data_IF_001211933071
#
_entry.id   IF_001211933071
#
_cell.length_a   1.000
_cell.length_b   1.000
_cell.length_c   1.000
_cell.angle_alpha   90.00
_cell.angle_beta   90.00
_cell.angle_gamma   90.00
#
_symmetry.space_group_name_H-M   'P 1'
#
loop_
_entity.id
_entity.type
_entity.pdbx_description
1 polymer ?
#
# COMPACT_ATOMS: atom_id res chain seq x y z
N UNK A 1 20.55 -2.64 3.67
CA UNK A 1 21.17 -3.10 2.52
C UNK A 1 23.18 -3.65 2.19
N UNK A 2 23.51 -3.83 1.68
CA UNK A 2 24.70 -4.31 1.66
C UNK A 2 25.96 -3.20 1.86
N UNK A 3 25.61 -1.74 0.92
CA UNK A 3 26.49 -0.63 0.83
C UNK A 3 26.49 -0.30 2.42
N UNK A 4 24.77 -0.18 2.74
CA UNK A 4 24.85 0.16 4.61
C UNK A 4 25.42 -0.40 5.93
N UNK A 5 25.26 -1.28 5.51
CA UNK A 5 26.08 -2.18 6.39
C UNK A 5 27.86 -2.17 6.66
N UNK A 6 28.27 -2.22 4.99
CA UNK A 6 29.85 -1.70 5.15
C UNK A 6 29.83 -0.59 5.85
N UNK A 7 29.77 0.18 5.61
CA UNK A 7 29.32 1.74 5.97
C UNK A 7 29.34 1.96 8.19
N UNK A 8 28.31 0.89 7.89
CA UNK A 8 28.12 0.97 9.73
C UNK A 8 28.82 -0.13 10.45
N UNK A 9 29.28 -1.22 9.61
CA UNK A 9 29.59 -2.54 10.46
C UNK A 9 30.93 -2.99 9.71
N UNK A 10 31.65 -2.21 9.16
CA UNK A 10 32.84 -2.68 8.96
C UNK A 10 34.52 -2.04 9.51
N UNK A 11 34.77 -2.16 9.29
CA UNK A 11 36.79 -1.54 10.03
C UNK A 11 37.10 -0.97 8.79
N UNK A 12 36.84 -0.61 7.12
CA UNK A 12 37.83 -0.53 6.78
C UNK A 12 37.16 0.73 6.08
N UNK A 13 38.10 1.79 5.85
CA UNK A 13 37.01 3.30 5.74
C UNK A 13 36.36 3.15 4.20
N UNK A 14 35.17 3.06 3.94
CA UNK A 14 34.45 3.23 2.79
C UNK A 14 33.96 4.23 2.61
N UNK A 15 34.09 4.93 1.04
CA UNK A 15 33.35 6.32 0.98
C UNK A 15 32.21 6.16 -0.27
N UNK A 16 30.94 6.27 0.69
CA UNK A 16 29.92 6.20 -0.41
C UNK A 16 29.50 7.62 -1.23
N UNK A 17 30.00 7.23 -2.60
CA UNK A 17 29.22 8.02 -3.95
C UNK A 17 28.52 8.27 -4.39
N UNK A 18 27.29 9.31 -4.12
CA UNK A 18 26.28 9.02 -4.33
C UNK A 18 26.03 9.94 -5.89
N UNK A 19 25.31 9.42 -6.69
CA UNK A 19 24.67 9.96 -7.93
C UNK A 19 23.65 10.26 -8.47
N UNK A 20 22.57 10.69 -7.70
CA UNK A 20 21.55 11.03 -7.83
C UNK A 20 20.75 11.16 -9.36
N UNK A 21 19.79 10.50 -9.83
CA UNK A 21 19.31 10.96 -11.20
C UNK A 21 18.55 12.66 -10.98
N UNK A 22 18.40 13.02 -10.09
CA UNK A 22 18.03 14.34 -10.23
C UNK A 22 18.83 15.19 -9.11
N UNK A 23 19.64 16.41 -8.85
CA UNK A 23 20.21 16.74 -7.94
C UNK A 23 19.45 17.32 -7.21
N UNK A 24 19.39 16.81 -5.37
CA UNK A 24 18.90 17.35 -4.47
C UNK A 24 18.94 17.41 -3.01
N UNK A 25 19.20 18.45 -2.27
CA UNK A 25 19.06 18.79 -1.07
C UNK A 25 20.86 19.21 -1.46
N UNK A 26 21.15 20.26 -2.23
CA UNK A 26 22.27 20.83 -2.44
C UNK A 26 22.23 22.64 -1.87
N UNK A 27 22.77 23.16 -0.85
CA UNK A 27 22.45 23.83 -0.15
C UNK A 27 22.58 25.24 -1.50
N UNK A 28 21.74 26.33 -1.03
CA UNK A 28 21.76 27.44 -2.57
C UNK A 28 22.62 28.05 -2.29
N UNK A 29 23.63 28.63 -3.81
CA UNK A 29 24.44 28.98 -4.27
C UNK A 29 25.69 28.38 -4.04
N UNK A 30 25.54 26.88 -3.95
CA UNK A 30 26.60 25.74 -4.20
C UNK A 30 26.10 24.67 -5.29
N UNK A 31 26.67 24.14 -5.78
CA UNK A 31 26.64 22.74 -6.62
C UNK A 31 27.30 21.53 -5.68
N UNK A 32 26.56 20.54 -6.32
CA UNK A 32 26.90 19.04 -5.87
C UNK A 32 28.50 18.63 -6.38
N UNK A 33 28.70 17.20 -6.23
CA UNK A 33 30.44 17.29 -6.59
C UNK A 33 30.97 17.50 -8.09
N UNK A 34 29.64 17.29 -9.11
CA UNK A 34 29.80 17.21 -9.97
C UNK A 34 29.33 18.53 -11.14
N UNK A 35 29.23 19.71 -10.26
CA UNK A 35 28.58 20.95 -10.65
C UNK A 35 27.50 21.15 -10.99
N UNK A 36 26.51 20.60 -10.25
CA UNK A 36 24.83 20.39 -10.89
C UNK A 36 24.42 21.61 -9.94
N UNK A 37 23.29 21.74 -9.96
CA UNK A 37 22.30 22.30 -8.95
C UNK A 37 21.15 21.67 -8.63
N UNK A 38 20.14 22.01 -7.57
CA UNK A 38 18.88 21.40 -7.15
C UNK A 38 18.30 21.21 -8.50
N UNK A 39 17.93 19.82 -8.96
CA UNK A 39 16.94 20.04 -9.94
C UNK A 39 17.36 19.63 -11.29
N UNK A 40 18.57 19.31 -11.45
CA UNK A 40 19.35 19.18 -12.34
C UNK A 40 19.42 17.88 -12.60
N UNK A 41 19.17 17.08 -13.89
CA UNK A 41 19.04 15.48 -14.03
C UNK A 41 20.79 15.32 -14.35
N UNK A 42 20.74 14.03 -13.51
CA UNK A 42 22.23 13.50 -13.75
C UNK A 42 23.22 13.22 -15.10
N UNK A 43 22.30 13.29 -16.10
CA UNK A 43 22.79 13.50 -17.29
C UNK A 43 21.34 13.64 -18.74
N UNK A 44 21.38 14.65 -19.05
CA UNK A 44 19.90 15.47 -19.50
C UNK A 44 19.71 15.25 -21.05
N UNK A 45 21.50 14.46 -21.85
CA UNK A 45 21.36 13.78 -22.97
C UNK A 45 21.00 12.61 -22.72
N UNK A 46 20.81 11.75 -21.96
CA UNK A 46 20.14 10.36 -21.92
C UNK A 46 18.81 10.39 -21.58
N UNK A 47 18.50 11.17 -20.37
CA UNK A 47 16.88 11.66 -19.53
C UNK A 47 16.68 12.94 -19.41
N UNK A 48 15.68 13.29 -19.66
CA UNK A 48 15.32 14.95 -19.34
C UNK A 48 15.07 15.08 -18.22
N UNK A 49 14.89 15.88 -17.70
CA UNK A 49 14.22 16.03 -16.08
C UNK A 49 12.65 15.80 -15.96
N UNK A 50 12.20 16.45 -17.53
CA UNK A 50 10.40 16.00 -17.57
C UNK A 50 10.01 14.44 -17.57
N UNK A 51 11.12 13.42 -18.04
CA UNK A 51 11.11 12.31 -18.35
C UNK A 51 11.17 11.56 -17.00
N UNK A 52 12.49 11.88 -16.27
CA UNK A 52 12.56 11.56 -15.20
C UNK A 52 11.32 12.02 -13.79
N UNK A 53 10.88 12.81 -14.23
CA UNK A 53 9.78 13.31 -13.47
C UNK A 53 8.21 11.89 -13.84
N UNK A 54 8.50 12.31 -14.75
CA UNK A 54 7.23 11.03 -15.63
C UNK A 54 7.72 9.38 -15.32
N UNK A 55 8.73 9.62 -14.64
CA UNK A 55 9.17 7.92 -14.34
C UNK A 55 8.60 8.34 -12.44
N UNK A 56 9.33 8.90 -12.34
CA UNK A 56 8.69 9.30 -10.55
C UNK A 56 7.11 9.01 -10.33
N UNK A 57 6.52 9.38 -10.56
CA UNK A 57 4.96 9.21 -11.40
C UNK A 57 4.56 8.23 -11.34
N UNK A 58 4.93 7.76 -12.53
CA UNK A 58 4.49 6.28 -12.90
C UNK A 58 5.05 4.94 -12.14
N UNK A 59 6.19 5.15 -11.71
CA UNK A 59 6.80 3.78 -10.54
C UNK A 59 6.33 4.43 -8.85
N UNK A 60 6.09 5.95 -8.53
CA UNK A 60 6.02 6.33 -7.48
C UNK A 60 7.25 6.69 -6.55
N UNK A 61 6.98 7.63 -5.85
CA UNK A 61 8.48 8.20 -5.28
C UNK A 61 8.97 7.20 -4.37
N UNK A 62 8.78 6.00 -3.97
CA UNK A 62 9.70 5.36 -3.11
C UNK A 62 10.30 4.38 -4.02
N UNK A 63 9.58 3.20 -4.87
CA UNK A 63 10.94 3.37 -6.17
C UNK A 63 11.61 3.95 -6.97
N UNK A 64 11.44 5.11 -7.21
CA UNK A 64 11.80 5.98 -7.80
C UNK A 64 13.35 6.55 -6.99
N UNK A 65 12.93 6.68 -5.70
CA UNK A 65 14.17 7.03 -4.52
C UNK A 65 15.02 6.14 -4.45
N UNK A 66 14.79 4.68 -4.92
CA UNK A 66 15.86 3.84 -4.84
C UNK A 66 16.04 3.31 -5.43
N UNK A 67 15.50 3.30 -6.79
CA UNK A 67 16.54 3.02 -7.88
C UNK A 67 16.98 4.55 -8.79
N UNK A 68 16.56 5.48 -9.05
CA UNK A 68 17.13 7.00 -9.36
C UNK A 68 17.95 7.58 -8.43
N UNK A 69 17.00 7.82 -7.64
CA UNK A 69 17.71 8.84 -6.41
C UNK A 69 19.19 8.16 -5.76
N UNK A 70 19.50 6.61 -6.11
CA UNK A 70 20.29 5.81 -5.14
C UNK A 70 20.19 5.90 -3.73
N UNK A 71 18.91 6.39 -2.88
CA UNK A 71 18.42 6.29 -1.56
C UNK A 71 17.37 4.94 -0.94
N UNK A 72 18.15 3.89 -1.34
CA UNK A 72 17.27 2.88 -0.88
C UNK A 72 16.26 3.10 0.32
N UNK A 73 14.89 3.38 0.65
CA UNK A 73 14.61 3.16 1.91
C UNK A 73 14.81 2.30 2.59
N UNK A 74 15.45 2.65 3.94
CA UNK A 74 15.56 1.84 5.48
C UNK A 74 14.84 1.19 5.63
N UNK A 75 14.45 -0.54 5.66
CA UNK A 75 13.88 -1.56 6.27
C UNK A 75 13.21 -0.89 7.66
N UNK A 76 11.64 -0.28 7.64
CA UNK A 76 11.06 0.09 8.91
C UNK A 76 11.10 2.07 8.69
N UNK A 77 11.42 1.92 7.31
CA UNK A 77 11.07 3.83 6.67
C UNK A 77 9.19 3.63 6.32
N UNK A 78 8.58 4.57 6.27
CA UNK A 78 7.19 5.27 6.07
C UNK A 78 6.74 5.03 4.67
N UNK A 79 6.42 3.32 3.54
CA UNK A 79 6.03 3.00 2.70
C UNK A 79 4.67 3.95 2.59
N UNK A 80 3.90 4.59 3.72
CA UNK A 80 3.00 5.30 3.12
C UNK A 80 2.97 6.49 4.25
N UNK A 81 3.17 7.51 3.71
CA UNK A 81 3.21 8.74 4.37
C UNK A 81 1.36 9.08 4.80
N UNK A 82 1.35 9.99 5.99
CA UNK A 82 0.38 10.41 6.72
C UNK A 82 -0.59 11.18 5.57
N UNK A 83 0.38 12.28 5.08
CA UNK A 83 -0.86 13.06 4.08
C UNK A 83 -0.92 12.30 2.75
N UNK A 84 -1.20 11.21 2.24
CA UNK A 84 -1.60 10.67 1.88
C UNK A 84 -2.86 9.57 1.87
N UNK A 85 -3.23 9.94 2.93
CA UNK A 85 -4.34 9.32 3.87
C UNK A 85 -5.47 10.65 2.71
N UNK A 86 -6.72 10.14 2.65
CA UNK A 86 -7.74 10.82 1.96
C UNK A 86 -9.28 9.98 3.02
N UNK A 87 -10.25 10.79 3.48
CA UNK A 87 -11.29 10.01 3.65
C UNK A 87 -12.41 10.17 2.92
N UNK A 88 -13.95 9.90 3.60
CA UNK A 88 -14.78 9.76 2.11
C UNK A 88 -15.30 9.61 3.32
N UNK A 89 -17.00 9.95 3.36
CA UNK A 89 -18.10 9.96 4.10
C UNK A 89 -19.21 9.45 3.18
N UNK A 90 -20.18 8.64 3.88
CA UNK A 90 -21.43 8.26 3.07
C UNK A 90 -22.50 8.93 2.61
N UNK A 91 -22.48 10.38 2.98
CA UNK A 91 -23.51 11.67 2.55
C UNK A 91 -23.32 12.77 2.39
N UNK A 92 -23.72 13.94 1.79
CA UNK A 92 -24.00 15.36 2.30
C UNK A 92 -24.37 15.31 3.70
N UNK A 93 -24.98 14.33 4.18
CA UNK A 93 -25.74 15.23 5.33
C UNK A 93 -25.02 14.72 6.82
N UNK A 94 -23.70 13.18 6.71
CA UNK A 94 -23.12 13.31 7.33
C UNK A 94 -22.10 13.92 7.10
N UNK A 95 -21.36 14.67 6.23
CA UNK A 95 -20.37 15.46 5.82
C UNK A 95 -20.45 16.82 6.59
N UNK A 96 -21.95 17.50 6.64
CA UNK A 96 -22.56 19.05 6.92
C UNK A 96 -22.37 18.77 8.75
N UNK A 97 -22.98 17.13 9.17
CA UNK A 97 -22.90 16.81 10.52
C UNK A 97 -21.78 17.26 11.15
N UNK A 98 -20.71 16.56 10.58
CA UNK A 98 -19.37 16.35 10.62
C UNK A 98 -18.59 17.88 10.61
N UNK A 99 -19.31 19.10 10.13
CA UNK A 99 -18.43 20.17 10.05
C UNK A 99 -17.42 19.71 8.59
N UNK A 100 -17.46 18.72 7.92
CA UNK A 100 -16.37 18.32 6.85
C UNK A 100 -16.85 18.95 5.65
N UNK A 101 -15.59 19.89 5.06
CA UNK A 101 -15.59 20.29 3.50
C UNK A 101 -15.24 19.36 2.84
N UNK A 102 -15.23 19.15 1.28
CA UNK A 102 -14.84 18.63 0.16
C UNK A 102 -13.69 17.95 0.28
N UNK A 103 -12.43 18.66 1.34
CA UNK A 103 -11.01 19.28 1.32
C UNK A 103 -11.11 17.90 2.15
N UNK A 104 -11.50 17.67 3.46
CA UNK A 104 -11.44 17.11 4.18
C UNK A 104 -12.15 15.22 3.92
N UNK A 105 -13.04 15.49 3.25
CA UNK A 105 -13.52 14.14 3.02
C UNK A 105 -14.11 14.48 1.76
N UNK A 106 -14.24 13.26 0.76
CA UNK A 106 -15.32 12.77 -0.90
C UNK A 106 -16.21 12.30 0.16
N UNK A 107 -17.13 12.41 -0.68
CA UNK A 107 -18.98 11.75 -0.74
C UNK A 107 -18.34 9.95 -1.61
N UNK A 108 -18.82 8.90 -0.90
CA UNK A 108 -18.94 7.82 -1.25
C UNK A 108 -19.69 7.84 -2.77
N UNK A 109 -18.89 7.59 -3.82
CA UNK A 109 -19.88 7.33 -5.05
C UNK A 109 -21.21 6.15 -4.67
N UNK A 110 -22.62 7.07 -5.25
CA UNK A 110 -23.73 5.69 -5.28
C UNK A 110 -23.07 4.58 -5.99
N UNK A 111 -22.91 4.32 -7.11
CA UNK A 111 -22.28 3.27 -7.96
C UNK A 111 -21.15 3.16 -7.75
N UNK A 112 -20.80 1.79 -7.82
CA UNK A 112 -19.96 1.10 -7.52
C UNK A 112 -19.20 0.08 -8.49
N UNK A 113 -18.11 0.32 -9.15
CA UNK A 113 -17.68 -0.13 -10.24
C UNK A 113 -17.54 -1.98 -9.74
N UNK A 114 -17.25 -2.30 -8.98
CA UNK A 114 -17.05 -3.60 -7.98
C UNK A 114 -16.92 -3.32 -6.62
N UNK A 115 -17.48 -4.67 -5.65
CA UNK A 115 -16.91 -4.50 -4.25
C UNK A 115 -16.00 -6.44 -4.12
N UNK A 116 -15.29 -6.11 -2.99
CA UNK A 116 -14.25 -7.43 -3.22
C UNK A 116 -14.04 -7.71 -1.60
N UNK A 117 -14.02 -8.59 -0.93
CA UNK A 117 -13.74 -8.97 0.48
C UNK A 117 -12.64 -9.19 0.03
N UNK A 118 -11.29 -9.28 0.65
CA UNK A 118 -9.74 -9.76 1.16
C UNK A 118 -9.99 -9.85 2.71
N UNK A 119 -9.64 -11.27 2.84
CA UNK A 119 -8.89 -12.09 4.07
C UNK A 119 -7.70 -12.81 3.85
N UNK A 120 -6.85 -12.26 5.16
CA UNK A 120 -5.59 -12.97 5.73
C UNK A 120 -6.18 -13.19 7.02
N UNK A 121 -6.40 -15.00 7.07
CA UNK A 121 -6.75 -15.73 8.03
C UNK A 121 -5.34 -16.86 8.37
N UNK A 122 -4.45 -16.37 8.81
CA UNK A 122 -3.36 -17.33 9.45
C UNK A 122 -3.84 -17.36 11.11
N UNK A 123 -3.66 -18.50 11.29
CA UNK A 123 -4.06 -19.05 12.85
C UNK A 123 -2.42 -20.05 12.92
N UNK A 124 -1.98 -19.65 14.23
CA UNK A 124 -0.81 -20.01 14.82
C UNK A 124 -1.23 -21.20 15.59
N UNK A 125 -1.32 -22.09 16.03
CA UNK A 125 -1.55 -23.07 17.06
C UNK A 125 -0.83 -23.13 18.68
N UNK A 126 0.13 -21.63 19.20
CA UNK A 126 0.81 -21.44 20.22
C UNK A 126 0.42 -20.13 20.54
N UNK A 127 0.43 -19.89 21.87
CA UNK A 127 0.18 -19.05 22.66
C UNK A 127 -0.02 -17.50 22.50
N UNK A 128 0.91 -17.09 20.85
CA UNK A 128 0.76 -16.07 20.23
C UNK A 128 -0.01 -15.89 18.99
N UNK A 129 -1.20 -16.16 19.07
CA UNK A 129 -2.52 -16.65 17.58
C UNK A 129 -1.74 -14.74 16.74
N UNK A 130 -1.88 -14.99 15.61
CA UNK A 130 -1.54 -14.48 14.30
C UNK A 130 -3.38 -13.81 14.62
N UNK A 131 -3.04 -12.03 13.76
CA UNK A 131 -4.21 -11.94 13.54
C UNK A 131 -5.66 -12.36 12.32
N UNK A 132 -6.68 -12.63 12.56
CA UNK A 132 -7.13 -12.03 11.25
C UNK A 132 -7.85 -10.88 10.89
N UNK A 133 -7.26 -10.81 9.55
CA UNK A 133 -7.61 -9.44 8.56
C UNK A 133 -8.26 -9.48 7.80
N UNK A 134 -9.88 -9.02 7.80
CA UNK A 134 -10.90 -8.70 7.00
C UNK A 134 -11.35 -7.62 6.37
N UNK A 135 -11.00 -7.52 5.40
CA UNK A 135 -11.82 -6.15 4.52
C UNK A 135 -12.42 -6.15 2.88
N UNK A 136 -13.03 -4.60 3.09
CA UNK A 136 -14.18 -4.93 1.84
C UNK A 136 -13.76 -3.76 1.48
N UNK A 137 -13.29 -3.98 -0.16
CA UNK A 137 -12.59 -2.48 -1.27
C UNK A 137 -13.83 -2.78 -1.94
N UNK A 138 -14.13 -1.29 -2.13
CA UNK A 138 -15.41 -0.93 -3.42
C UNK A 138 -14.43 0.03 -4.58
N UNK A 139 -14.50 0.04 -5.81
CA UNK A 139 -13.54 0.53 -6.32
C UNK A 139 -14.81 1.55 -7.12
N UNK A 140 -14.49 2.91 -7.91
CA UNK A 140 -15.26 3.56 -8.52
C UNK A 140 -13.91 4.29 -9.70
N UNK A 141 -13.99 4.01 -11.16
CA UNK A 141 -12.93 4.24 -12.00
C UNK A 141 -11.10 3.87 -11.41
N UNK A 142 -10.04 4.99 -11.10
CA UNK A 142 -9.39 5.04 -10.37
C UNK A 142 -9.30 4.78 -9.01
N UNK A 143 -9.97 4.87 -8.28
CA UNK A 143 -10.60 5.64 -7.06
C UNK A 143 -11.10 3.83 -6.08
N UNK A 144 -10.58 3.89 -4.85
CA UNK A 144 -10.50 2.39 -4.11
C UNK A 144 -11.16 3.29 -2.68
N UNK A 145 -12.23 2.41 -2.01
CA UNK A 145 -12.54 2.60 -1.03
C UNK A 145 -12.98 1.86 0.23
N UNK A 146 -12.17 1.64 1.12
CA UNK A 146 -11.98 0.84 2.41
C UNK A 146 -13.03 0.72 3.36
N UNK A 147 -14.14 0.03 2.96
CA UNK A 147 -15.36 0.16 3.30
C UNK A 147 -15.69 -0.30 5.70
N UNK A 148 -16.34 0.39 6.05
CA UNK A 148 -16.41 0.32 7.29
C UNK A 148 -16.83 -1.07 7.51
N UNK A 149 -16.33 -1.51 9.06
CA UNK A 149 -16.94 -2.63 9.45
C UNK A 149 -15.46 -3.85 9.13
N UNK A 150 -14.34 -3.18 8.87
CA UNK A 150 -13.34 -4.76 8.68
C UNK A 150 -12.90 -4.62 9.84
N UNK A 151 -12.25 -5.58 10.08
CA UNK A 151 -11.83 -7.16 10.82
C UNK A 151 -10.76 -6.95 10.89
N UNK A 152 -10.01 -6.73 12.08
CA UNK A 152 -8.84 -7.18 12.69
C UNK A 152 -8.76 -7.59 14.13
N UNK A 153 -8.84 -8.90 14.22
CA UNK A 153 -8.78 -9.81 15.67
C UNK A 153 -8.08 -10.86 15.79
N UNK A 154 -7.54 -11.10 16.73
CA UNK A 154 -7.39 -12.71 17.39
C UNK A 154 -8.85 -13.57 16.69
N UNK A 155 -8.92 -14.18 16.04
CA UNK A 155 -10.11 -15.13 15.93
C UNK A 155 -9.78 -16.96 16.06
N UNK A 156 -10.62 -17.56 16.74
CA UNK A 156 -10.42 -19.12 16.04
C UNK A 156 -11.12 -19.34 14.65
N UNK A 157 -10.81 -20.54 14.72
CA UNK A 157 -11.38 -21.15 12.79
C UNK A 157 -12.54 -21.04 12.52
N UNK A 158 -13.65 -21.35 13.78
CA UNK A 158 -15.12 -21.35 13.40
C UNK A 158 -15.52 -19.91 13.81
N UNK A 159 -14.47 -18.98 14.52
CA UNK A 159 -15.16 -17.71 14.57
C UNK A 159 -14.44 -16.64 13.04
N UNK A 160 -13.71 -17.05 12.71
CA UNK A 160 -13.05 -16.60 11.41
C UNK A 160 -14.04 -17.54 10.06
N UNK A 161 -14.75 -18.28 10.28
CA UNK A 161 -16.09 -18.38 9.26
C UNK A 161 -17.05 -17.34 9.66
N UNK A 162 -17.59 -17.44 10.81
CA UNK A 162 -18.54 -16.60 10.85
C UNK A 162 -18.36 -15.42 10.96
N UNK A 163 -17.28 -14.75 10.90
CA UNK A 163 -16.89 -13.16 10.29
C UNK A 163 -16.92 -13.31 8.81
N UNK A 164 -16.58 -14.50 8.12
CA UNK A 164 -16.53 -14.33 6.77
C UNK A 164 -18.14 -13.96 6.25
N UNK A 165 -19.00 -14.78 6.82
CA UNK A 165 -20.24 -14.92 7.01
C UNK A 165 -21.11 -13.73 7.19
N UNK A 166 -21.00 -13.21 8.39
CA UNK A 166 -21.32 -11.74 8.78
C UNK A 166 -21.10 -11.07 7.62
N UNK A 167 -19.94 -10.50 7.50
CA UNK A 167 -19.31 -9.51 6.44
C UNK A 167 -20.07 -10.02 5.04
N UNK A 168 -20.52 -11.28 4.37
CA UNK A 168 -20.83 -11.21 3.43
C UNK A 168 -22.02 -11.05 3.74
N UNK A 169 -22.75 -11.00 4.13
CA UNK A 169 -24.72 -10.52 5.07
C UNK A 169 -24.33 -9.38 4.28
N UNK A 170 -23.49 -8.88 4.99
CA UNK A 170 -23.51 -7.36 4.72
C UNK A 170 -22.76 -6.56 4.32
N UNK A 171 -22.41 -6.93 3.11
CA UNK A 171 -21.91 -6.55 1.77
C UNK A 171 -22.43 -7.45 0.36
N UNK A 172 -23.24 -7.66 0.43
CA UNK A 172 -23.72 -8.58 -0.57
C UNK A 172 -23.27 -8.37 -1.85
N UNK A 173 -23.21 -7.16 -2.43
CA UNK A 173 -22.44 -6.64 -3.24
C UNK A 173 -21.30 -6.93 -3.78
N UNK A 174 -20.48 -7.39 -2.68
CA UNK A 174 -19.30 -7.99 -2.42
C UNK A 174 -19.39 -9.92 -3.52
N UNK A 175 -18.92 -9.82 -4.43
CA UNK A 175 -19.26 -10.57 -5.23
C UNK A 175 -18.30 -11.57 -5.57
N UNK A 176 -16.36 -11.26 -5.12
CA UNK A 176 -15.66 -11.50 -5.01
C UNK A 176 -15.55 -11.70 -3.23
N UNK A 177 -14.45 -13.02 -2.87
CA UNK A 177 -14.13 -13.56 -1.79
C UNK A 177 -12.73 -13.48 -1.61
N UNK A 178 -11.64 -12.96 -1.39
CA UNK A 178 -10.24 -13.46 -1.61
C UNK A 178 -9.72 -13.71 -0.37
N UNK A 179 -9.70 -14.82 -0.34
CA UNK A 179 -8.70 -15.48 1.10
C UNK A 179 -7.48 -16.20 0.52
N UNK A 180 -6.41 -15.76 1.43
CA UNK A 180 -5.25 -16.05 1.18
C UNK A 180 -4.79 -17.53 1.22
N UNK A 181 -4.20 -17.99 0.50
CA UNK A 181 -4.22 -19.49 0.14
C UNK A 181 -2.72 -20.20 0.90
N UNK A 182 -2.41 -19.20 2.12
CA UNK A 182 -1.49 -20.10 2.95
C UNK A 182 -2.12 -20.64 4.34
N UNK A 183 -1.34 -21.03 5.66
CA UNK A 183 -1.79 -22.05 6.18
C UNK A 183 -3.42 -22.12 6.76
N UNK A 184 -4.33 -21.88 6.98
CA UNK A 184 -5.44 -22.24 7.23
C UNK A 184 -6.21 -21.58 5.80
N UNK A 185 -6.09 -21.60 4.85
CA UNK A 185 -6.67 -20.48 4.00
C UNK A 185 -7.97 -21.66 3.63
N UNK A 186 -6.53 -22.56 3.05
CA UNK A 186 -7.69 -23.80 2.35
C UNK A 186 -8.69 -24.59 2.66
N UNK A 187 -8.46 -24.43 4.40
CA UNK A 187 -9.76 -25.30 5.06
C UNK A 187 -10.70 -24.75 4.77
N UNK A 188 -10.65 -23.23 5.29
CA UNK A 188 -11.22 -21.87 5.45
C UNK A 188 -12.22 -21.84 3.91
N UNK A 189 -11.65 -22.05 2.91
CA UNK A 189 -12.39 -21.88 1.18
C UNK A 189 -13.08 -23.28 1.29
N UNK A 190 -12.14 -24.21 1.83
CA UNK A 190 -13.07 -25.40 1.09
C UNK A 190 -14.47 -25.38 2.20
N UNK A 191 -14.65 -24.96 3.42
CA UNK A 191 -15.81 -25.03 4.24
C UNK A 191 -16.75 -24.30 3.51
N UNK A 192 -16.43 -22.80 3.30
CA UNK A 192 -17.28 -21.71 2.93
C UNK A 192 -17.51 -22.05 0.97
N UNK A 193 -17.01 -22.35 0.07
CA UNK A 193 -17.27 -22.24 -0.95
C UNK A 193 -18.39 -23.03 -1.47
N UNK A 194 -19.45 -24.00 -0.38
CA UNK A 194 -20.37 -24.77 -0.79
C UNK A 194 -21.75 -23.23 -0.25
N UNK A 195 -21.41 -22.63 0.35
CA UNK A 195 -22.30 -21.96 1.11
C UNK A 195 -22.32 -20.42 0.65
N UNK A 196 -20.95 -19.85 0.11
CA UNK A 196 -21.19 -18.39 -0.06
C UNK A 196 -20.38 -18.13 -1.05
N UNK A 197 -20.85 -18.28 -2.85
CA UNK A 197 -20.57 -17.95 -3.53
C UNK A 197 -19.19 -16.78 -3.88
N UNK A 198 -18.60 -17.49 -4.79
CA UNK A 198 -17.28 -16.20 -5.57
C UNK A 198 -16.33 -16.25 -4.31
N UNK A 199 -16.42 -16.98 -3.18
CA UNK A 199 -14.82 -17.40 -2.72
C UNK A 199 -14.05 -18.27 -2.96
N UNK A 200 -12.70 -17.61 -3.47
CA UNK A 200 -11.47 -17.71 -4.00
C UNK A 200 -10.28 -17.75 -3.62
N UNK A 201 -9.27 -19.04 -3.77
CA UNK A 201 -7.76 -18.45 -3.40
C UNK A 201 -7.05 -17.49 -3.64
N UNK A 202 -6.00 -17.05 -3.25
CA UNK A 202 -5.19 -16.09 -3.63
C UNK A 202 -3.69 -16.11 -2.85
N UNK A 203 -3.04 -16.41 -3.70
CA UNK A 203 -1.48 -16.72 -3.62
C UNK A 203 -0.82 -15.18 -3.19
N UNK A 204 -0.17 -15.12 -2.22
CA UNK A 204 0.45 -14.04 -1.87
C UNK A 204 1.49 -13.38 -2.88
N UNK A 205 2.39 -14.88 -3.48
CA UNK A 205 3.33 -14.54 -4.36
C UNK A 205 4.50 -14.75 -3.41
N UNK A 206 5.55 -14.39 -3.92
CA UNK A 206 7.20 -14.55 -3.66
C UNK A 206 7.41 -13.55 -2.56
N UNK A 207 6.57 -12.49 -3.11
CA UNK A 207 7.34 -10.73 -2.63
C UNK A 207 7.17 -10.73 -1.20
N UNK A 208 8.24 -9.85 -0.27
CA UNK A 208 7.86 -9.65 0.76
C UNK A 208 6.70 -8.60 1.16
N UNK A 209 6.31 -8.67 2.57
CA UNK A 209 4.89 -7.91 2.63
C UNK A 209 5.51 -6.63 2.23
N UNK A 210 6.31 -6.10 2.77
CA UNK A 210 7.13 -4.16 2.51
C UNK A 210 7.43 -4.42 0.68
N UNK A 211 7.50 -5.39 0.10
CA UNK A 211 7.75 -5.12 -1.61
C UNK A 211 6.44 -4.51 -2.33
N UNK A 212 5.41 -5.65 -1.49
CA UNK A 212 3.94 -5.81 -1.83
C UNK A 212 3.23 -4.49 -1.12
N UNK A 213 3.44 -3.72 0.11
CA UNK A 213 3.37 -2.57 -0.07
C UNK A 213 3.73 -1.47 -0.57
N UNK A 214 5.07 -1.47 -0.81
CA UNK A 214 5.38 -0.44 -2.00
C UNK A 214 5.28 -0.61 -3.61
N UNK A 215 4.57 -1.80 -3.73
CA UNK A 215 3.91 -1.45 -4.85
C UNK A 215 2.71 -1.18 -4.96
N UNK A 216 2.02 -0.37 -4.35
CA UNK A 216 0.43 0.08 -4.49
C UNK A 216 0.90 1.22 -3.73
N UNK A 217 1.55 1.90 -2.82
CA UNK A 217 2.37 3.06 -2.27
C UNK A 217 1.81 4.07 -3.63
N UNK A 218 2.10 3.93 -4.51
CA UNK A 218 2.11 5.21 -5.37
C UNK A 218 0.44 5.37 -5.40
N UNK A 219 -0.59 4.46 -5.31
CA UNK A 219 -2.69 4.69 -5.77
C UNK A 219 -2.42 5.88 -4.67
N UNK A 220 -1.32 5.34 -3.33
CA UNK A 220 -1.80 6.24 -2.24
C UNK A 220 -1.61 7.65 -2.26
N UNK A 221 -0.01 7.59 -2.72
CA UNK A 221 0.86 8.66 -3.29
C UNK A 221 -0.65 9.85 -4.56
N UNK A 222 -0.82 9.20 -5.40
CA UNK A 222 -2.02 9.85 -6.33
C UNK A 222 -3.41 10.21 -5.77
N UNK A 223 -3.66 10.07 -4.14
CA UNK A 223 -4.96 9.98 -3.51
C UNK A 223 -5.95 9.46 -3.91
N UNK A 224 -5.76 8.51 -4.93
CA UNK A 224 -6.86 7.44 -5.64
C UNK A 224 -7.28 6.70 -4.00
N UNK A 225 -6.87 6.30 -3.14
CA UNK A 225 -6.75 5.62 -1.38
C UNK A 225 -7.80 6.28 -0.54
N UNK A 226 -9.31 6.04 0.08
CA UNK A 226 -9.52 6.36 0.85
C UNK A 226 -10.10 5.43 1.76
#
# INVERSE_FOLDING_TARGET
>A
DLAGRLLSESSLPWEDIKLPAIAEDIPAGTTDAIGRKNGEPLCPQLHTLDELLTHKHDMGTVKFTALYQQSPIVEGGNIFKDEWVKYYVDSRETQARLGLTDKDAVILPRHLDQTVQAWDATFKSKANDDFVAGQVWSRRGANYYLRPNWCHKRLSFTETLDAIRAMSRMYPEATVKMVEDKANGPAIIDTLRREIPGIMPVSPGADSKEARAASVSPMWEAGQVY
#
